data_IF_391497122217
#
_entry.id   IF_391497122217
#
_cell.length_a   1.000
_cell.length_b   1.000
_cell.length_c   1.000
_cell.angle_alpha   90.00
_cell.angle_beta   90.00
_cell.angle_gamma   90.00
#
_symmetry.space_group_name_H-M   'P 1'
#
loop_
_entity.id
_entity.type
_entity.pdbx_description
1 polymer ?
#
# COMPACT_ATOMS: atom_id res chain seq x y z
N UNK A 1 2.41 15.77 -27.30
CA UNK A 1 2.49 16.13 -25.80
C UNK A 1 2.20 15.11 -24.64
N UNK A 2 2.48 14.18 -24.12
CA UNK A 2 1.69 13.37 -23.39
C UNK A 2 1.89 13.88 -22.00
N UNK A 3 0.80 14.24 -21.32
CA UNK A 3 0.86 14.55 -19.88
C UNK A 3 1.53 13.85 -19.05
N UNK A 4 2.14 13.85 -18.53
CA UNK A 4 2.83 13.19 -17.34
C UNK A 4 2.10 13.58 -15.68
N UNK A 5 0.79 12.94 -15.68
CA UNK A 5 -0.04 13.25 -14.40
C UNK A 5 0.53 12.68 -13.54
N UNK A 6 1.75 13.51 -12.88
CA UNK A 6 2.30 13.11 -11.38
C UNK A 6 0.98 12.25 -10.51
N UNK A 7 1.10 11.44 -10.51
CA UNK A 7 0.28 11.09 -9.33
C UNK A 7 0.32 11.47 -7.88
N UNK A 8 0.15 12.00 -7.78
CA UNK A 8 0.06 12.63 -5.97
C UNK A 8 -0.04 11.61 -5.15
N UNK A 9 0.91 11.28 -4.35
CA UNK A 9 0.98 10.13 -3.30
C UNK A 9 0.40 10.84 -1.94
N UNK A 10 -0.95 10.20 -1.92
CA UNK A 10 -0.99 10.22 -0.23
C UNK A 10 -0.32 10.61 0.83
N UNK A 11 -0.10 12.04 1.15
CA UNK A 11 0.43 12.21 2.65
C UNK A 11 0.12 11.65 3.59
N UNK A 12 1.06 11.62 4.92
CA UNK A 12 0.64 10.93 6.16
C UNK A 12 -0.63 11.28 6.98
N UNK A 13 -1.30 12.09 6.43
CA UNK A 13 -2.37 12.24 6.93
C UNK A 13 -3.93 11.75 5.50
N UNK A 14 -3.82 11.79 4.97
CA UNK A 14 -4.81 11.89 3.50
C UNK A 14 -5.61 10.42 4.16
N UNK A 15 -6.69 10.58 3.67
CA UNK A 15 -7.58 8.86 3.52
C UNK A 15 -6.98 8.01 2.42
N UNK A 16 -6.62 7.29 3.22
CA UNK A 16 -6.00 5.91 2.34
C UNK A 16 -7.49 5.15 1.32
N UNK A 17 -7.36 5.50 -0.24
CA UNK A 17 -8.16 5.00 -0.65
C UNK A 17 -7.40 4.75 -2.23
N UNK A 18 -6.72 3.29 -2.05
CA UNK A 18 -5.35 2.65 -2.62
C UNK A 18 -6.59 2.40 -3.70
N UNK A 19 -7.86 2.52 -4.00
CA UNK A 19 -8.32 1.96 -5.73
C UNK A 19 -9.35 2.70 -5.80
N UNK A 20 -9.64 3.65 -5.53
CA UNK A 20 -10.47 5.21 -6.16
C UNK A 20 -9.86 5.81 -8.06
N UNK A 21 -8.33 5.45 -7.99
CA UNK A 21 -7.29 5.66 -9.10
C UNK A 21 -8.12 4.55 -10.44
N UNK A 22 -8.33 3.16 -10.07
CA UNK A 22 -8.92 2.48 -10.83
C UNK A 22 -9.90 2.73 -11.23
N UNK A 23 -10.84 3.00 -10.40
CA UNK A 23 -12.46 3.19 -10.27
C UNK A 23 -12.42 4.70 -11.28
N UNK A 24 -11.76 5.17 -10.95
CA UNK A 24 -11.60 6.64 -11.83
C UNK A 24 -11.69 6.41 -13.39
N UNK A 25 -11.18 4.92 -13.58
CA UNK A 25 -10.27 4.84 -15.20
C UNK A 25 -8.59 5.40 -15.55
N UNK A 26 -8.15 6.03 -14.14
CA UNK A 26 -7.23 6.94 -14.30
C UNK A 26 -5.94 6.44 -14.58
N UNK A 27 -5.79 4.99 -14.05
CA UNK A 27 -4.74 4.01 -12.93
C UNK A 27 -4.05 3.61 -13.94
N UNK A 28 -2.69 3.97 -14.47
CA UNK A 28 -1.40 3.03 -15.20
C UNK A 28 -0.82 2.38 -14.28
N UNK A 29 -0.59 2.30 -12.98
CA UNK A 29 -0.08 1.85 -11.88
C UNK A 29 -0.76 1.16 -10.78
N UNK A 30 -0.89 -0.20 -10.86
CA UNK A 30 -1.28 -1.24 -9.92
C UNK A 30 -1.34 -1.04 -8.21
N UNK A 31 -2.17 -0.55 -7.52
CA UNK A 31 -2.13 -0.24 -6.03
C UNK A 31 -1.60 -1.56 -5.18
N UNK A 32 -2.39 -2.71 -5.60
CA UNK A 32 -1.26 -4.16 -5.23
C UNK A 32 0.02 -4.15 -5.57
N UNK A 33 0.60 -4.31 -4.36
CA UNK A 33 2.15 -5.04 -3.86
C UNK A 33 2.23 -5.69 -3.11
N UNK A 34 2.92 -6.72 -3.47
CA UNK A 34 3.56 -7.99 -2.22
C UNK A 34 2.10 -8.64 -2.56
N UNK A 35 2.11 -9.57 -1.26
CA UNK A 35 1.95 -10.69 -0.35
C UNK A 35 1.87 -10.84 0.66
N UNK A 36 1.23 -10.91 1.77
CA UNK A 36 1.72 -11.49 3.06
C UNK A 36 0.91 -12.95 3.51
N UNK A 37 1.46 -13.59 4.86
CA UNK A 37 0.77 -14.31 5.25
C UNK A 37 -0.13 -14.25 6.08
N UNK A 38 -1.49 -14.48 6.17
CA UNK A 38 -2.23 -14.29 7.50
C UNK A 38 -2.19 -14.13 8.84
N UNK A 39 -0.97 -15.09 9.26
CA UNK A 39 -0.64 -15.85 10.37
C UNK A 39 0.54 -14.46 10.67
N UNK A 40 1.02 -13.84 9.66
CA UNK A 40 1.93 -12.58 9.85
C UNK A 40 1.48 -11.67 9.96
N UNK A 41 0.20 -11.29 9.08
CA UNK A 41 -0.43 -9.85 9.62
C UNK A 41 -1.17 -9.95 10.92
N UNK A 42 -1.21 -10.95 11.47
CA UNK A 42 -1.71 -11.45 13.07
C UNK A 42 -0.81 -10.92 13.83
N UNK A 43 0.51 -11.45 13.87
CA UNK A 43 1.04 -11.85 15.15
C UNK A 43 2.61 -10.89 14.73
N UNK A 44 2.82 -10.24 13.77
CA UNK A 44 3.70 -9.53 13.50
C UNK A 44 3.77 -8.22 12.96
N UNK A 45 3.12 -7.85 11.33
CA UNK A 45 2.57 -6.75 11.01
C UNK A 45 1.37 -6.57 11.02
N UNK A 46 0.96 -6.52 12.34
CA UNK A 46 -0.25 -5.66 12.55
C UNK A 46 -0.66 -4.01 12.08
N UNK A 47 -1.56 -3.20 12.27
CA UNK A 47 -1.68 -1.69 11.80
C UNK A 47 -0.27 -1.05 12.37
N UNK A 48 0.14 -0.31 12.03
CA UNK A 48 1.40 0.79 12.34
C UNK A 48 2.96 -0.06 12.49
N UNK A 49 2.88 -1.34 11.95
CA UNK A 49 4.23 -1.95 12.00
C UNK A 49 4.95 -1.63 10.74
N UNK A 50 6.31 -2.06 10.41
CA UNK A 50 7.16 -2.18 9.11
C UNK A 50 6.54 -3.55 8.59
N UNK A 51 6.52 -3.26 7.25
CA UNK A 51 7.22 -4.15 6.65
C UNK A 51 7.79 -4.45 5.08
N UNK A 52 8.76 -5.01 5.41
CA UNK A 52 9.55 -4.70 3.88
C UNK A 52 8.71 -5.66 2.58
N UNK A 53 8.93 -4.94 1.66
CA UNK A 53 9.02 -5.35 0.50
C UNK A 53 10.23 -5.43 -0.61
N UNK A 54 10.09 -5.97 -1.87
CA UNK A 54 11.34 -5.92 -2.40
C UNK A 54 12.14 -4.75 -2.52
N UNK A 55 11.22 -4.03 -2.79
CA UNK A 55 11.91 -2.46 -3.46
C UNK A 55 11.45 -1.42 -2.53
N UNK A 56 10.53 -1.43 -1.39
CA UNK A 56 10.37 -0.42 -0.16
C UNK A 56 9.84 -0.99 0.92
N UNK A 57 9.88 -0.71 2.28
CA UNK A 57 8.92 -0.51 3.17
C UNK A 57 7.33 -0.33 3.23
N UNK A 58 6.23 -1.10 3.60
CA UNK A 58 4.89 -0.06 3.46
C UNK A 58 4.89 -0.51 5.30
N UNK A 59 3.62 0.29 5.69
CA UNK A 59 3.15 0.53 7.26
C UNK A 59 1.58 -0.31 6.91
N UNK A 60 1.22 -1.22 7.44
CA UNK A 60 -0.58 -1.65 7.24
C UNK A 60 -1.00 -0.08 7.96
N UNK A 61 -2.15 0.10 7.49
CA UNK A 61 -3.38 0.91 8.05
C UNK A 61 -3.89 0.91 8.97
N UNK A 62 -4.68 2.24 10.06
CA UNK A 62 -5.19 1.51 11.22
C UNK A 62 -7.11 0.89 10.91
N UNK A 63 -7.98 0.59 11.65
CA UNK A 63 -8.78 -0.82 11.54
C UNK A 63 -9.71 0.82 10.89
N UNK A 64 -9.70 2.44 11.22
CA UNK A 64 -10.51 3.12 10.69
C UNK A 64 -10.62 3.20 8.93
N UNK A 65 -9.47 3.00 8.28
CA UNK A 65 -9.05 3.19 6.95
C UNK A 65 -9.53 1.18 5.99
N UNK A 66 -9.93 0.33 6.56
CA UNK A 66 -10.18 -0.75 6.19
C UNK A 66 -12.11 -0.67 6.19
N UNK A 67 -12.53 0.78 6.74
CA UNK A 67 -14.04 0.45 6.92
C UNK A 67 -14.42 0.98 5.33
N UNK A 68 -14.01 1.84 4.17
CA UNK A 68 -13.79 2.01 2.81
C UNK A 68 -13.85 1.03 2.35
N UNK A 69 -12.77 0.42 2.60
CA UNK A 69 -12.50 -1.35 1.80
C UNK A 69 -14.12 -2.10 1.98
N UNK A 70 -14.34 -2.52 3.28
CA UNK A 70 -15.49 -3.15 3.44
C UNK A 70 -17.36 -2.42 3.15
N UNK A 71 -17.07 -0.98 3.08
CA UNK A 71 -18.50 -0.73 2.36
C UNK A 71 -18.51 -0.89 0.91
N UNK A 72 -17.35 -1.25 0.31
CA UNK A 72 -17.38 -1.59 -1.31
C UNK A 72 -17.87 -2.99 -1.24
N UNK A 73 -18.21 -3.92 -0.23
CA UNK A 73 -18.58 -5.18 -0.38
C UNK A 73 -20.60 -5.27 0.28
N UNK A 74 -21.20 -6.13 -0.72
CA UNK A 74 -21.78 -6.30 -0.44
C UNK A 74 -22.48 -6.34 0.95
N UNK A 75 -21.55 -8.00 1.85
CA UNK A 75 -21.66 -8.10 3.34
C UNK A 75 -19.96 -7.65 3.94
N UNK A 76 -20.37 -7.44 4.98
CA UNK A 76 -19.10 -7.21 5.91
C UNK A 76 -19.15 -8.57 6.32
N UNK A 77 -17.95 -9.59 6.30
CA UNK A 77 -17.57 -10.83 7.00
C UNK A 77 -17.55 -10.98 8.56
N UNK A 78 -18.06 -11.30 9.57
CA UNK A 78 -18.72 -11.06 11.24
C UNK A 78 -17.32 -12.57 10.98
N UNK A 79 -16.97 -12.51 12.43
CA UNK A 79 -16.16 -13.39 12.87
C UNK A 79 -17.11 -14.10 14.37
N UNK A 80 -17.81 -15.22 13.97
CA UNK A 80 -19.15 -15.82 15.25
C UNK A 80 -18.14 -16.53 15.95
N UNK A 81 -17.60 -15.78 17.12
CA UNK A 81 -16.95 -16.29 18.02
C UNK A 81 -17.36 -15.69 19.35
N UNK A 82 -18.63 -15.84 19.90
CA UNK A 82 -19.39 -15.47 21.35
C UNK A 82 -18.09 -15.14 22.50
N UNK A 83 -17.23 -16.75 22.41
CA UNK A 83 -16.60 -16.26 24.00
C UNK A 83 -15.02 -15.33 23.43
N UNK A 84 -14.89 -15.26 22.71
CA UNK A 84 -13.57 -14.56 22.14
C UNK A 84 -14.51 -12.87 22.34
N UNK A 85 -15.33 -13.21 21.53
CA UNK A 85 -16.00 -11.32 22.05
C UNK A 85 -16.05 -11.12 23.03
N UNK A 86 -16.57 -11.79 24.14
CA UNK A 86 -16.82 -11.28 25.63
C UNK A 86 -15.70 -11.68 26.13
N UNK A 87 -14.58 -12.30 26.16
CA UNK A 87 -12.96 -11.90 26.38
C UNK A 87 -12.69 -10.60 26.00
N UNK A 88 -12.98 -10.33 24.43
CA UNK A 88 -12.16 -9.10 24.25
C UNK A 88 -12.43 -7.46 24.73
N UNK A 89 -14.54 -7.85 24.82
CA UNK A 89 -14.57 -6.54 25.45
C UNK A 89 -14.28 -6.53 26.99
N UNK A 90 -14.02 -7.77 27.90
CA UNK A 90 -13.62 -7.29 29.10
C UNK A 90 -12.23 -7.08 29.38
N UNK A 91 -11.61 -6.92 28.06
CA UNK A 91 -10.47 -5.93 28.60
C UNK A 91 -10.54 -4.92 27.89
N UNK A 92 -10.84 -4.58 26.61
CA UNK A 92 -11.41 -3.37 26.04
C UNK A 92 -12.75 -2.21 26.48
N UNK A 93 -13.39 -3.51 26.72
CA UNK A 93 -14.90 -2.78 26.75
C UNK A 93 -16.16 -2.46 26.07
N UNK A 94 -17.29 -2.52 26.53
CA UNK A 94 -18.19 -3.32 25.50
C UNK A 94 -18.40 -2.37 24.21
N UNK A 95 -17.58 -1.31 24.07
CA UNK A 95 -17.35 -0.36 22.70
C UNK A 95 -16.96 -1.47 21.57
N UNK A 96 -16.66 -3.06 21.56
CA UNK A 96 -16.10 -3.82 20.45
C UNK A 96 -17.46 -4.87 20.46
N UNK A 97 -18.09 -4.09 18.56
CA UNK A 97 -19.58 -4.32 18.63
C UNK A 97 -18.94 -5.91 18.41
N UNK A 98 -17.76 -6.31 17.23
CA UNK A 98 -17.90 -7.32 16.28
C UNK A 98 -16.58 -7.45 16.39
N UNK A 99 -16.04 -8.86 15.96
CA UNK A 99 -14.66 -9.25 15.47
C UNK A 99 -14.73 -9.34 14.10
N UNK A 100 -14.01 -8.95 13.17
CA UNK A 100 -13.40 -9.48 11.86
C UNK A 100 -12.33 -9.17 11.27
N UNK A 101 -12.15 -10.17 10.08
CA UNK A 101 -11.26 -10.38 9.63
C UNK A 101 -10.14 -9.31 9.17
N UNK A 102 -9.17 -9.10 8.87
CA UNK A 102 -8.15 -8.08 7.86
C UNK A 102 -8.98 -8.63 6.06
N UNK A 103 -9.19 -7.38 5.76
CA UNK A 103 -9.79 -7.48 4.18
C UNK A 103 -9.00 -8.52 3.56
N UNK A 104 -9.92 -9.04 3.13
CA UNK A 104 -9.43 -10.38 1.83
C UNK A 104 -10.29 -11.38 1.81
N UNK A 105 -10.57 -12.05 0.56
CA UNK A 105 -11.62 -12.84 -0.04
C UNK A 105 -11.17 -14.02 -0.90
N UNK A 106 -11.33 -14.90 -1.11
CA UNK A 106 -10.74 -16.18 -1.70
C UNK A 106 -10.96 -15.50 -3.63
N UNK A 107 -10.59 -15.73 -4.51
CA UNK A 107 -10.48 -15.92 -5.48
C UNK A 107 -12.10 -17.01 -5.85
N UNK A 108 -12.60 -16.80 -6.51
CA UNK A 108 -13.91 -17.60 -7.06
C UNK A 108 -13.54 -18.66 -7.86
N UNK A 109 -12.32 -18.24 -8.75
CA UNK A 109 -11.48 -18.95 -10.09
C UNK A 109 -10.70 -18.14 -10.23
N UNK A 110 -9.39 -18.82 -11.41
CA UNK A 110 -8.18 -18.52 -11.92
C UNK A 110 -8.12 -17.50 -12.66
N UNK A 111 -9.22 -17.07 -13.54
CA UNK A 111 -9.59 -15.95 -14.18
C UNK A 111 -10.26 -14.85 -13.54
N UNK A 112 -10.72 -14.90 -12.12
CA UNK A 112 -11.39 -14.10 -11.55
C UNK A 112 -10.78 -12.97 -11.07
N UNK A 113 -11.03 -11.94 -11.61
CA UNK A 113 -10.77 -10.31 -10.93
C UNK A 113 -11.37 -9.96 -9.57
N UNK A 114 -12.30 -11.16 -9.22
CA UNK A 114 -12.89 -10.83 -8.08
C UNK A 114 -11.83 -10.83 -6.31
N UNK A 115 -11.75 -10.05 -6.08
CA UNK A 115 -10.82 -9.46 -4.52
C UNK A 115 -9.17 -9.52 -5.14
N UNK A 116 -9.42 -8.74 -6.56
CA UNK A 116 -8.11 -8.57 -6.74
C UNK A 116 -7.84 -6.74 -6.44
N UNK A 117 -8.82 -5.63 -5.97
CA UNK A 117 -9.28 -5.13 -5.21
C UNK A 117 -9.28 -5.11 -3.62
N UNK A 118 -8.78 -6.36 -3.26
CA UNK A 118 -8.91 -6.77 -2.10
C UNK A 118 -7.70 -6.76 -1.22
N UNK A 119 -7.10 -6.17 -0.43
CA UNK A 119 -6.19 -5.96 0.45
C UNK A 119 -5.47 -5.09 1.71
N UNK A 120 -4.72 -5.23 2.29
CA UNK A 120 -4.89 -4.49 3.24
C UNK A 120 -4.18 -3.33 3.00
N UNK A 121 -4.80 -2.08 3.30
CA UNK A 121 -4.87 -0.96 2.71
C UNK A 121 -2.80 -0.18 3.84
N UNK A 122 -2.60 0.37 3.38
CA UNK A 122 -1.27 0.37 3.69
C UNK A 122 -0.26 2.13 3.23
N UNK A 123 0.32 2.52 4.49
CA UNK A 123 1.21 3.64 3.24
C UNK A 123 3.00 3.11 3.37
N UNK A 124 3.23 4.06 2.55
CA UNK A 124 4.54 4.11 1.86
C UNK A 124 5.48 4.34 3.53
N UNK A 125 6.12 3.91 3.96
CA UNK A 125 7.48 4.23 5.19
C UNK A 125 8.59 3.48 4.58
N UNK A 126 9.74 4.35 4.53
CA UNK A 126 9.29 5.97 5.48
C UNK A 126 9.05 7.23 4.08
N UNK A 127 8.53 8.40 4.92
CA UNK A 127 8.28 9.08 3.77
C UNK A 127 9.01 9.96 2.72
N UNK A 128 10.37 9.68 2.69
CA UNK A 128 11.54 10.38 2.41
C UNK A 128 12.40 9.13 1.70
N UNK A 129 12.90 9.70 0.61
CA UNK A 129 13.96 8.52 -0.13
C UNK A 129 14.84 9.60 -0.56
N UNK A 130 16.00 8.68 -0.91
CA UNK A 130 17.16 9.19 -1.94
C UNK A 130 17.51 8.15 -2.86
N UNK A 131 17.65 9.34 -4.08
CA UNK A 131 18.12 9.05 -5.42
C UNK A 131 19.35 8.56 -5.46
N UNK A 132 19.75 7.45 -6.04
CA UNK A 132 20.32 6.64 -6.07
C UNK A 132 21.56 7.53 -7.32
N UNK A 133 21.10 7.99 -8.32
CA UNK A 133 21.81 8.54 -9.05
C UNK A 133 22.28 9.79 -9.37
N UNK A 134 21.54 10.76 -8.09
CA UNK A 134 22.22 12.31 -7.96
C UNK A 134 21.85 12.39 -6.63
N UNK A 135 21.71 11.71 -5.64
CA UNK A 135 21.78 12.20 -4.23
C UNK A 135 20.83 12.52 -3.82
N UNK A 136 19.78 12.84 -4.24
CA UNK A 136 18.64 13.75 -3.84
C UNK A 136 17.87 13.34 -2.79
N UNK A 137 18.26 13.82 -1.92
CA UNK A 137 16.98 13.48 -0.49
C UNK A 137 15.77 14.43 -0.20
N UNK A 138 15.07 13.92 0.04
CA UNK A 138 13.44 14.39 -0.34
C UNK A 138 12.04 13.64 -0.14
N UNK A 139 10.69 14.11 -0.39
CA UNK A 139 9.59 13.42 0.21
C UNK A 139 8.61 12.60 -0.67
N UNK A 140 8.39 11.72 -0.43
CA UNK A 140 7.96 10.52 -1.17
C UNK A 140 7.50 11.33 -2.53
N UNK A 141 6.61 12.36 -2.03
CA UNK A 141 5.40 12.93 -3.21
C UNK A 141 7.12 13.92 -4.43
N UNK A 142 8.12 13.46 -3.85
CA UNK A 142 8.82 14.13 -5.11
C UNK A 142 9.67 12.92 -5.92
N UNK A 143 9.15 11.50 -5.62
CA UNK A 143 9.63 10.79 -6.44
C UNK A 143 8.20 10.02 -6.94
N UNK A 144 8.30 9.32 -8.26
CA UNK A 144 7.03 8.79 -9.13
C UNK A 144 7.50 7.17 -8.78
N UNK A 145 6.04 6.34 -8.18
CA UNK A 145 5.56 5.22 -8.12
C UNK A 145 5.18 4.34 -9.50
N UNK A 146 6.07 3.49 -9.64
CA UNK A 146 5.62 2.91 -10.94
C UNK A 146 5.53 1.41 -10.73
N UNK A 147 4.02 0.98 -10.95
CA UNK A 147 4.26 -0.73 -10.57
C UNK A 147 2.72 -1.02 -12.47
N UNK A 148 3.34 -0.97 -13.13
CA UNK A 148 2.68 -1.00 -14.24
C UNK A 148 2.76 -2.89 -14.76
N UNK A 149 3.37 -3.53 -14.07
CA UNK A 149 3.24 -5.40 -14.68
C UNK A 149 2.67 -6.55 -13.61
N UNK A 150 1.51 -6.33 -14.28
CA UNK A 150 0.05 -7.37 -13.57
C UNK A 150 0.91 -8.83 -12.88
N UNK A 151 1.58 -9.30 -13.18
CA UNK A 151 2.26 -10.72 -12.80
C UNK A 151 3.32 -10.45 -11.92
N UNK A 152 3.87 -9.33 -11.84
CA UNK A 152 5.27 -9.20 -11.23
C UNK A 152 5.39 -8.07 -10.17
N UNK A 153 4.07 -7.77 -9.31
CA UNK A 153 3.72 -6.85 -7.81
C UNK A 153 5.26 -6.52 -7.33
N UNK A 154 6.24 -7.66 -7.19
CA UNK A 154 8.17 -7.92 -6.40
C UNK A 154 8.31 -6.28 -7.62
N UNK A 155 7.70 -6.20 -8.77
CA UNK A 155 8.23 -5.23 -9.53
C UNK A 155 8.16 -3.90 -9.26
N UNK A 156 7.37 -3.45 -8.44
CA UNK A 156 6.74 -2.12 -8.05
C UNK A 156 7.82 -1.29 -7.32
N UNK A 157 8.14 0.15 -7.67
CA UNK A 157 9.74 1.00 -6.79
C UNK A 157 9.34 2.32 -7.20
N UNK A 158 9.76 2.88 -6.64
CA UNK A 158 10.05 4.76 -6.75
C UNK A 158 10.90 5.11 -7.54
N UNK A 159 11.07 5.71 -8.38
CA UNK A 159 12.00 6.35 -9.23
C UNK A 159 12.18 8.01 -9.47
N UNK A 160 12.89 8.52 -9.99
CA UNK A 160 12.92 9.86 -9.52
C UNK A 160 13.10 10.55 -11.17
N UNK A 161 12.42 11.11 -11.60
CA UNK A 161 11.65 11.84 -12.94
C UNK A 161 11.69 13.27 -12.56
N UNK A 162 12.21 13.70 -13.69
CA UNK A 162 13.71 13.60 -14.01
C UNK A 162 14.58 13.90 -13.48
N UNK A 163 15.50 13.00 -13.46
CA UNK A 163 17.32 12.70 -12.67
C UNK A 163 17.80 13.41 -13.72
N UNK A 164 18.77 14.53 -12.83
CA UNK A 164 19.83 15.53 -13.10
C UNK A 164 21.33 14.17 -13.57
N UNK A 165 20.93 13.37 -12.67
CA UNK A 165 22.37 12.73 -12.37
C UNK A 165 23.41 13.46 -11.04
N UNK A 166 24.69 12.46 -11.00
CA UNK A 166 25.65 12.91 -9.65
C UNK A 166 26.76 13.96 -10.68
N UNK A 167 26.74 15.30 -10.67
CA UNK A 167 27.71 16.19 -10.96
C UNK A 167 27.11 16.79 -12.45
N UNK A 168 25.57 16.54 -12.74
CA UNK A 168 25.18 17.11 -14.23
C UNK A 168 25.45 16.58 -15.26
N UNK A 169 26.64 15.49 -15.33
CA UNK A 169 27.37 14.48 -16.40
C UNK A 169 26.51 13.53 -16.34
N UNK A 170 25.68 13.48 -15.36
CA UNK A 170 24.83 11.97 -16.17
C UNK A 170 23.86 12.07 -17.12
N UNK A 171 23.78 10.77 -18.11
CA UNK A 171 22.39 11.02 -19.25
C UNK A 171 21.22 12.17 -18.45
N UNK A 172 21.08 12.84 -18.41
CA UNK A 172 20.00 13.59 -17.82
C UNK A 172 18.59 13.18 -18.72
N UNK A 173 17.54 13.03 -17.98
CA UNK A 173 16.50 12.36 -17.99
C UNK A 173 16.01 10.72 -17.69
N UNK A 174 17.15 9.80 -17.61
CA UNK A 174 16.71 8.80 -17.12
C UNK A 174 16.14 8.51 -15.86
N UNK A 175 15.33 7.31 -15.59
CA UNK A 175 14.64 7.02 -14.53
C UNK A 175 15.55 6.37 -13.20
N UNK A 176 15.62 6.56 -12.14
CA UNK A 176 16.83 6.35 -11.38
C UNK A 176 16.08 5.69 -10.09
N UNK A 177 16.11 4.68 -9.52
CA UNK A 177 15.73 4.03 -8.54
C UNK A 177 15.90 4.45 -7.62
N UNK A 178 15.07 4.83 -6.63
CA UNK A 178 15.43 5.71 -5.18
C UNK A 178 14.71 4.41 -3.99
N UNK A 179 15.80 4.52 -3.10
CA UNK A 179 15.94 3.92 -2.10
C UNK A 179 15.60 4.57 -0.56
N UNK A 180 14.54 3.70 0.28
CA UNK A 180 14.39 4.50 1.21
C UNK A 180 15.83 3.65 2.03
N UNK A 181 16.25 5.13 3.13
CA UNK A 181 17.92 4.64 3.72
C UNK A 181 17.32 3.18 4.63
N UNK A 182 17.33 2.17 4.38
CA UNK A 182 17.76 1.43 5.34
C UNK A 182 18.94 1.24 5.70
N UNK A 183 19.73 1.68 6.96
CA UNK A 183 20.38 1.28 7.77
C UNK A 183 21.25 -0.09 7.74
#
# INVERSE_FOLDING_TARGET
MSDTTTQVLPDNNDALDPIGDVEQGEAKNRAKVGSARPSSLLYTYGPGAIMDLPSFSVMPAGLDDWEPIWKRRETVPAILEPRLLNVVRLHLGPQVDSLRPFPWQPKKGAMSTEGSDLGLPARVFPQWFRCTGCDYLGLLTRFTYTNTHPFRPDLAQFTHKPCPGRGGNGRRGAARLCLHNTY
#
